data_IF_473947788759
#
_entry.id   IF_473947788759
#
_cell.length_a   1.000
_cell.length_b   1.000
_cell.length_c   1.000
_cell.angle_alpha   90.00
_cell.angle_beta   90.00
_cell.angle_gamma   90.00
#
_symmetry.space_group_name_H-M   'P 1'
#
loop_
_entity.id
_entity.type
_entity.pdbx_description
1 polymer ?
#
# COMPACT_ATOMS: atom_id res chain seq x y z
N UNK A 1 -7.14 -20.21 19.14
CA UNK A 1 -7.97 -19.39 19.13
C UNK A 1 -7.70 -18.74 17.81
N UNK A 2 -9.07 -18.28 17.34
CA UNK A 2 -9.19 -17.91 15.63
C UNK A 2 -8.00 -16.75 15.63
N UNK A 3 -7.32 -16.21 16.58
CA UNK A 3 -6.53 -14.89 16.38
C UNK A 3 -5.29 -15.65 15.88
N UNK A 4 -4.79 -17.01 16.28
CA UNK A 4 -3.61 -17.21 15.98
C UNK A 4 -3.32 -17.44 14.21
N UNK A 5 -4.16 -17.39 13.41
CA UNK A 5 -4.28 -17.04 11.97
C UNK A 5 -3.76 -15.94 11.79
N UNK A 6 -4.18 -14.83 12.72
CA UNK A 6 -3.31 -13.65 12.27
C UNK A 6 -1.85 -13.74 12.07
N UNK A 7 -1.79 -13.19 10.75
CA UNK A 7 -0.24 -13.35 10.33
C UNK A 7 0.61 -11.86 10.87
N UNK A 8 -0.13 -10.62 10.38
CA UNK A 8 0.91 -9.36 11.70
C UNK A 8 0.94 -9.34 12.45
N UNK A 9 2.60 -9.48 13.00
CA UNK A 9 2.62 -10.27 14.63
C UNK A 9 2.42 -8.82 15.32
N UNK A 10 2.37 -7.26 14.65
CA UNK A 10 1.96 -6.56 15.47
C UNK A 10 0.44 -6.32 16.00
N UNK A 11 0.05 -6.62 14.53
CA UNK A 11 -1.40 -6.62 15.05
C UNK A 11 -1.84 -8.30 15.72
N UNK A 12 -1.46 -9.11 15.63
CA UNK A 12 -1.76 -10.44 16.38
C UNK A 12 -1.30 -9.98 17.71
N UNK A 13 -0.42 -9.30 18.04
CA UNK A 13 0.36 -8.93 19.71
C UNK A 13 -1.10 -8.03 20.29
N UNK A 14 -1.94 -6.99 19.41
CA UNK A 14 -2.74 -6.20 19.97
C UNK A 14 -4.16 -7.17 20.40
N UNK A 15 -4.48 -7.70 19.17
CA UNK A 15 -5.66 -8.95 19.40
C UNK A 15 -5.59 -9.75 20.45
N UNK A 16 -3.78 -10.68 20.89
CA UNK A 16 -3.65 -11.44 22.25
C UNK A 16 -4.15 -10.83 23.13
N UNK A 17 -3.34 -9.34 23.57
CA UNK A 17 -3.46 -8.17 24.61
C UNK A 17 -4.90 -8.28 25.15
N UNK A 18 -5.79 -8.20 23.87
CA UNK A 18 -7.22 -7.97 23.99
C UNK A 18 -8.15 -9.01 24.99
N UNK A 19 -7.56 -10.10 24.29
CA UNK A 19 -8.18 -11.04 25.24
C UNK A 19 -7.38 -11.40 26.48
N UNK A 20 -6.62 -11.50 26.58
CA UNK A 20 -6.40 -11.35 28.13
C UNK A 20 -7.06 -10.16 28.69
N UNK A 21 -6.99 -9.22 28.64
CA UNK A 21 -7.39 -8.23 29.31
C UNK A 21 -8.95 -8.41 29.41
N UNK A 22 -9.54 -8.89 28.25
CA UNK A 22 -10.73 -9.08 28.22
C UNK A 22 -11.15 -10.30 29.61
N UNK A 23 -9.94 -11.21 29.75
CA UNK A 23 -10.34 -12.53 30.62
C UNK A 23 -10.32 -12.22 31.99
N UNK A 24 -9.36 -10.55 32.14
CA UNK A 24 -9.30 -9.86 33.22
C UNK A 24 -10.07 -9.22 33.81
N UNK A 25 -10.96 -9.06 33.16
CA UNK A 25 -11.93 -8.17 33.42
C UNK A 25 -12.30 -6.26 32.73
N UNK A 26 -10.61 -6.36 32.04
CA UNK A 26 -10.37 -5.20 32.01
C UNK A 26 -11.09 -5.15 30.22
N UNK A 27 -12.02 -4.61 30.39
CA UNK A 27 -13.09 -4.47 29.46
C UNK A 27 -12.59 -3.20 28.54
N UNK A 28 -12.14 -2.10 29.17
CA UNK A 28 -12.60 -0.71 28.35
C UNK A 28 -10.40 -1.04 27.96
N UNK A 29 -9.51 -1.23 28.51
CA UNK A 29 -8.64 -1.91 27.96
C UNK A 29 -8.44 -2.62 27.05
N UNK A 30 -8.92 -3.72 27.22
CA UNK A 30 -9.41 -4.38 25.87
C UNK A 30 -9.74 -4.02 24.40
N UNK A 31 -11.26 -3.12 24.92
CA UNK A 31 -11.37 -2.00 23.58
C UNK A 31 -10.18 -1.18 23.09
N UNK A 32 -9.44 -1.02 23.81
CA UNK A 32 -8.29 0.33 23.06
C UNK A 32 -7.31 -0.88 22.85
N UNK A 33 -6.71 -1.88 23.09
CA UNK A 33 -5.96 -2.95 22.15
C UNK A 33 -6.70 -2.91 21.10
N UNK A 34 -7.67 -3.86 21.06
CA UNK A 34 -9.09 -3.65 19.73
C UNK A 34 -8.75 -2.61 18.87
N UNK A 35 -8.95 -1.44 18.91
CA UNK A 35 -8.75 -0.39 18.24
C UNK A 35 -7.07 -0.40 17.65
N UNK A 36 -6.35 -0.67 18.37
CA UNK A 36 -4.93 -0.66 17.68
C UNK A 36 -4.72 -1.20 16.86
N UNK A 37 -5.38 -2.50 16.60
CA UNK A 37 -5.17 -3.36 15.75
C UNK A 37 -6.16 -2.89 14.44
N UNK A 38 -7.11 -2.82 14.93
CA UNK A 38 -7.89 -1.67 13.66
C UNK A 38 -7.25 -0.72 12.55
N UNK A 39 -6.92 -0.03 13.83
CA UNK A 39 -5.57 1.24 13.27
C UNK A 39 -4.58 0.34 12.30
N UNK A 40 -4.01 -0.59 12.56
CA UNK A 40 -2.96 -1.17 11.83
C UNK A 40 -3.34 -1.84 10.72
N UNK A 41 -4.59 -2.26 10.56
CA UNK A 41 -5.43 -3.10 9.58
C UNK A 41 -6.19 -2.19 8.75
N UNK A 42 -6.44 -0.75 9.01
CA UNK A 42 -7.32 -0.36 8.19
C UNK A 42 -7.22 1.03 8.10
N UNK A 43 -7.09 1.61 9.31
CA UNK A 43 -6.74 3.03 9.22
C UNK A 43 -5.65 4.16 9.04
N UNK A 44 -4.83 3.47 9.42
CA UNK A 44 -3.51 3.64 9.28
C UNK A 44 -3.22 3.87 7.45
N UNK A 45 -4.02 3.05 6.23
CA UNK A 45 -4.31 3.42 4.82
C UNK A 45 -4.97 5.31 4.29
N UNK A 46 -5.63 5.31 5.57
CA UNK A 46 -6.46 6.96 5.55
C UNK A 46 -5.92 7.82 6.17
N UNK A 47 -4.78 7.43 6.96
CA UNK A 47 -3.96 8.38 7.72
C UNK A 47 -3.53 9.82 6.71
N UNK A 48 -4.02 11.03 6.76
CA UNK A 48 -3.12 11.92 6.32
C UNK A 48 -1.46 12.39 6.76
N UNK A 49 -1.39 12.09 7.75
CA UNK A 49 -0.56 13.17 8.73
C UNK A 49 1.01 13.04 8.06
N UNK A 50 1.25 12.58 7.58
CA UNK A 50 2.57 12.51 6.43
C UNK A 50 2.54 13.76 5.34
N UNK A 51 1.39 14.03 4.80
CA UNK A 51 0.90 14.94 4.38
C UNK A 51 1.02 16.46 4.56
N UNK A 52 1.40 16.68 6.22
CA UNK A 52 1.28 18.06 6.57
C UNK A 52 2.30 19.02 6.66
N UNK A 53 3.13 18.80 5.94
CA UNK A 53 4.19 19.92 5.46
C UNK A 53 3.96 19.72 3.93
N UNK A 54 3.34 19.28 3.17
CA UNK A 54 3.42 19.37 1.63
C UNK A 54 2.41 19.98 1.24
N UNK A 55 2.81 20.64 0.77
CA UNK A 55 1.62 21.91 -0.43
C UNK A 55 1.17 21.44 -1.17
N UNK A 56 -0.10 21.77 -1.41
CA UNK A 56 -0.99 21.01 -3.04
C UNK A 56 0.06 20.94 -4.36
N UNK A 57 1.50 21.83 -4.70
CA UNK A 57 1.53 22.03 -5.85
C UNK A 57 3.08 21.60 -6.42
N UNK A 58 3.27 20.99 -5.04
CA UNK A 58 5.04 20.03 -5.28
C UNK A 58 4.46 18.91 -5.44
N UNK A 59 5.16 18.82 -7.00
CA UNK A 59 5.35 17.27 -7.54
C UNK A 59 5.96 16.13 -6.75
N UNK A 60 5.32 15.04 -6.16
CA UNK A 60 6.25 13.97 -5.24
C UNK A 60 6.22 13.02 -6.40
N UNK A 61 7.53 12.79 -6.61
CA UNK A 61 7.49 11.67 -7.34
C UNK A 61 6.81 10.51 -6.27
N UNK A 62 6.58 9.32 -7.47
CA UNK A 62 5.81 8.35 -7.34
C UNK A 62 6.35 7.36 -5.61
N UNK A 63 7.73 7.13 -5.18
CA UNK A 63 8.31 6.19 -4.64
C UNK A 63 8.18 7.41 -3.40
N UNK A 64 8.15 8.26 -2.94
CA UNK A 64 7.61 9.47 -2.09
C UNK A 64 6.53 9.18 -1.71
N UNK A 65 5.61 9.76 -2.62
CA UNK A 65 3.93 9.87 -2.26
C UNK A 65 3.46 8.84 -1.51
N UNK A 66 4.19 7.02 -1.96
CA UNK A 66 3.69 6.40 -1.24
C UNK A 66 3.98 5.99 0.03
N UNK A 67 4.91 6.60 0.59
CA UNK A 67 5.50 6.39 1.90
C UNK A 67 4.70 7.29 2.66
N UNK A 68 4.05 8.30 2.27
CA UNK A 68 2.91 9.20 3.42
C UNK A 68 2.02 8.99 3.65
N UNK A 69 1.62 7.54 3.17
CA UNK A 69 0.23 7.48 3.59
C UNK A 69 -0.73 8.00 3.05
N UNK A 70 -2.30 7.27 3.80
CA UNK A 70 -3.17 7.76 2.86
C UNK A 70 -3.21 7.70 1.70
N UNK A 71 -2.78 6.14 1.37
CA UNK A 71 -3.08 5.93 0.03
C UNK A 71 -4.48 5.73 -0.08
N UNK A 72 -5.42 5.63 0.27
CA UNK A 72 -7.22 4.97 0.56
C UNK A 72 -7.70 6.68 0.99
N UNK A 73 -7.22 8.02 1.33
CA UNK A 73 -7.19 8.98 1.95
C UNK A 73 -7.59 9.99 0.74
N UNK A 74 -9.24 10.49 0.66
CA UNK A 74 -8.94 11.55 -0.65
C UNK A 74 -7.94 12.40 -0.87
N UNK A 75 -7.99 12.50 -2.61
CA UNK A 75 -6.95 13.33 -3.02
C UNK A 75 -6.85 14.74 -2.25
N UNK A 76 -7.92 15.08 -2.66
CA UNK A 76 -7.92 16.72 -1.61
C UNK A 76 -7.22 17.20 -0.36
N UNK A 77 -7.63 16.16 0.19
CA UNK A 77 -7.04 15.91 1.80
C UNK A 77 -5.85 15.90 1.82
N UNK A 78 -5.16 15.37 1.48
CA UNK A 78 -3.47 15.05 1.29
C UNK A 78 -2.75 16.49 0.62
N UNK A 79 -2.85 17.66 1.64
CA UNK A 79 -2.30 18.40 1.42
C UNK A 79 -1.90 19.42 2.67
N UNK A 80 -1.17 20.13 2.92
CA UNK A 80 -0.53 21.19 3.93
C UNK A 80 -2.01 22.08 4.03
N UNK A 81 -2.22 22.59 3.38
CA UNK A 81 -3.46 23.41 3.25
C UNK A 81 -4.75 23.48 4.30
N UNK A 82 -5.11 22.08 3.39
CA UNK A 82 -6.16 21.72 4.15
C UNK A 82 -6.16 20.90 5.29
N UNK A 83 -5.01 20.38 5.75
CA UNK A 83 -4.82 19.26 7.12
C UNK A 83 -4.91 20.85 8.16
N UNK A 84 -3.98 21.88 7.14
CA UNK A 84 -3.78 23.01 8.92
C UNK A 84 -5.59 23.21 9.02
N UNK A 85 -6.30 23.43 8.13
CA UNK A 85 -7.84 24.22 8.24
C UNK A 85 -8.59 23.24 8.99
N UNK A 86 -8.46 21.51 8.71
CA UNK A 86 -9.52 20.79 9.04
C UNK A 86 -9.35 19.84 10.23
N UNK A 87 -7.61 19.76 10.35
CA UNK A 87 -7.28 18.90 11.47
C UNK A 87 -7.14 19.61 12.84
N UNK A 88 -7.68 19.09 14.18
CA UNK A 88 -7.78 20.03 15.05
C UNK A 88 -7.29 18.79 16.68
N UNK A 89 -7.24 17.80 16.17
CA UNK A 89 -6.90 16.68 16.96
C UNK A 89 -5.27 15.89 16.43
N UNK A 90 -5.00 15.00 16.88
CA UNK A 90 -4.21 13.87 16.19
C UNK A 90 -5.39 12.64 15.51
N UNK A 91 -6.49 12.54 15.67
CA UNK A 91 -7.67 11.67 15.75
C UNK A 91 -7.92 11.83 14.34
N UNK A 92 -8.24 13.50 14.00
CA UNK A 92 -8.67 13.80 12.63
C UNK A 92 -8.11 13.67 11.53
N UNK A 93 -6.78 13.02 11.84
CA UNK A 93 -5.92 12.63 10.28
C UNK A 93 -6.46 11.44 9.76
N UNK A 94 -7.25 10.64 10.57
CA UNK A 94 -7.99 9.65 9.75
C UNK A 94 -8.97 10.07 8.94
N UNK A 95 -8.77 10.28 7.70
CA UNK A 95 -9.81 11.01 6.72
C UNK A 95 -9.98 9.24 5.77
N UNK A 96 -11.62 9.14 6.20
CA UNK A 96 -11.58 7.77 5.15
C UNK A 96 -12.47 8.93 4.40
N UNK A 97 -12.16 7.80 2.98
CA UNK A 97 -13.32 7.80 1.98
C UNK A 97 -14.39 7.02 2.36
N UNK A 98 -15.55 7.24 2.80
CA UNK A 98 -16.60 6.14 2.71
C UNK A 98 -16.72 5.26 1.47
N UNK A 99 -16.69 6.11 0.38
CA UNK A 99 -16.93 4.94 -0.80
C UNK A 99 -16.05 3.97 -0.67
N UNK A 100 -15.17 4.53 -1.29
CA UNK A 100 -13.51 3.28 -1.59
C UNK A 100 -13.71 2.18 0.04
N UNK A 101 -13.99 2.71 1.57
CA UNK A 101 -14.33 1.69 2.20
C UNK A 101 -15.25 0.93 2.59
N UNK A 102 -16.55 1.46 1.92
CA UNK A 102 -17.29 0.59 1.60
C UNK A 102 -16.74 -0.69 0.53
N UNK A 103 -16.81 0.05 -0.78
CA UNK A 103 -16.28 -1.03 -1.54
C UNK A 103 -15.01 -2.12 -1.17
N UNK A 104 -14.21 -2.00 -0.12
CA UNK A 104 -13.06 -2.65 0.67
C UNK A 104 -13.39 -3.85 1.38
N UNK A 105 -14.55 -2.97 2.50
CA UNK A 105 -15.39 -3.69 3.08
C UNK A 105 -16.35 -4.96 2.73
N UNK A 106 -17.15 -4.57 1.34
CA UNK A 106 -18.10 -5.36 0.64
C UNK A 106 -16.79 -6.56 0.01
N UNK A 107 -15.89 -6.28 -0.55
CA UNK A 107 -14.48 -7.31 -1.07
C UNK A 107 -14.30 -8.04 -0.08
N UNK A 108 -14.21 -7.75 0.96
CA UNK A 108 -13.86 -8.77 1.97
C UNK A 108 -14.84 -9.13 2.67
N UNK A 109 -16.03 -9.36 2.41
CA UNK A 109 -17.43 -10.26 2.83
C UNK A 109 -17.31 -9.45 4.36
N UNK A 110 -17.22 -7.99 4.54
CA UNK A 110 -17.51 -7.49 5.96
C UNK A 110 -18.46 -6.54 5.76
N UNK A 111 -19.21 -6.67 6.62
CA UNK A 111 -20.51 -5.65 6.94
C UNK A 111 -20.62 -4.54 7.01
N UNK A 112 -20.51 -3.11 6.11
CA UNK A 112 -20.50 -1.95 6.88
C UNK A 112 -20.70 -1.35 8.02
N UNK A 113 -22.02 -2.18 8.59
CA UNK A 113 -22.63 -1.86 9.85
C UNK A 113 -21.27 -2.12 11.15
N UNK A 114 -21.26 -3.33 10.42
CA UNK A 114 -19.81 -4.39 11.60
C UNK A 114 -18.31 -3.32 11.78
N UNK A 115 -17.93 -2.76 10.49
CA UNK A 115 -17.35 -1.74 10.76
C UNK A 115 -17.71 -0.29 11.67
N UNK A 116 -18.61 0.16 11.23
CA UNK A 116 -18.95 1.32 12.03
C UNK A 116 -19.46 1.22 13.45
N UNK A 117 -20.06 0.13 13.95
CA UNK A 117 -20.06 -0.23 14.91
C UNK A 117 -19.04 -0.86 15.57
N UNK A 118 -17.75 -1.28 15.76
CA UNK A 118 -16.70 -1.60 15.95
C UNK A 118 -15.86 0.01 15.89
N UNK A 119 -15.96 1.02 14.58
CA UNK A 119 -15.38 1.82 15.12
C UNK A 119 -15.87 3.47 16.58
N UNK A 120 -17.34 2.92 16.59
CA UNK A 120 -18.56 3.62 17.41
C UNK A 120 -18.08 3.16 19.28
N UNK A 121 -17.65 1.60 19.16
CA UNK A 121 -17.82 1.25 20.59
C UNK A 121 -16.76 1.57 21.14
N UNK A 122 -15.27 1.40 20.01
CA UNK A 122 -13.78 1.40 20.49
C UNK A 122 -13.98 2.69 20.68
N UNK A 123 -12.37 3.29 21.97
CA UNK A 123 -12.19 4.56 21.99
C UNK A 123 -11.23 4.95 20.47
N UNK A 124 -11.00 6.36 20.35
CA UNK A 124 -10.52 6.57 19.17
C UNK A 124 -8.92 6.27 19.52
N UNK A 125 -7.84 5.95 18.51
CA UNK A 125 -6.23 5.72 19.25
C UNK A 125 -5.65 6.05 17.76
N UNK A 126 -4.36 6.81 17.85
CA UNK A 126 -3.96 7.42 16.70
C UNK A 126 -1.91 7.23 17.15
N UNK A 127 -1.81 6.78 15.82
CA UNK A 127 -0.19 6.38 16.44
C UNK A 127 0.38 7.23 15.35
N UNK A 128 1.42 8.86 15.39
CA UNK A 128 2.35 8.86 14.59
C UNK A 128 3.14 8.40 13.92
N UNK A 129 3.69 8.72 12.65
CA UNK A 129 4.47 7.44 12.46
C UNK A 129 6.13 7.51 12.53
N UNK A 130 6.45 8.50 13.00
CA UNK A 130 7.58 8.77 13.59
C UNK A 130 8.07 8.29 15.28
N UNK A 131 6.63 8.02 15.51
CA UNK A 131 6.87 7.79 17.26
C UNK A 131 5.94 6.44 16.98
N UNK A 132 6.64 5.79 18.30
CA UNK A 132 5.96 4.00 19.07
C UNK A 132 4.90 4.07 20.27
N UNK A 133 4.98 5.65 20.38
CA UNK A 133 4.09 6.10 21.47
C UNK A 133 2.06 5.87 20.95
N UNK A 134 1.30 4.96 21.27
CA UNK A 134 -0.78 5.23 21.26
C UNK A 134 -0.87 6.42 21.96
N UNK A 135 -1.66 7.71 21.75
CA UNK A 135 -2.61 8.53 21.92
C UNK A 135 -3.67 7.94 21.21
N UNK A 136 -4.46 7.94 22.68
CA UNK A 136 -5.64 7.34 22.90
C UNK A 136 -7.03 8.68 23.53
N UNK A 137 -7.95 8.72 23.14
CA UNK A 137 -8.82 9.44 22.71
C UNK A 137 -9.65 9.70 24.19
N UNK A 138 -9.61 10.32 25.54
CA UNK A 138 -10.38 9.54 27.04
C UNK A 138 -11.85 10.32 26.75
N UNK A 139 -12.72 9.69 26.10
CA UNK A 139 -13.95 10.23 25.99
C UNK A 139 -14.67 10.28 27.39
N UNK A 140 -15.12 10.63 27.84
CA UNK A 140 -15.70 10.30 29.01
C UNK A 140 -17.27 9.68 28.96
N UNK A 141 -17.59 9.37 28.00
CA UNK A 141 -18.51 8.35 27.47
C UNK A 141 -17.98 6.85 27.38
N UNK A 142 -16.73 6.23 26.95
CA UNK A 142 -16.56 5.51 27.12
C UNK A 142 -16.17 4.69 28.54
N UNK A 143 -15.86 5.70 29.73
CA UNK A 143 -15.39 5.60 31.22
C UNK A 143 -17.01 4.68 31.68
N UNK A 144 -17.95 5.61 31.52
CA UNK A 144 -18.77 5.11 32.20
C UNK A 144 -20.02 4.65 31.63
N UNK A 145 -20.32 4.00 30.39
CA UNK A 145 -21.13 3.33 29.71
C UNK A 145 -20.94 2.48 28.76
N UNK A 146 -19.57 2.36 28.18
CA UNK A 146 -19.90 1.51 26.96
C UNK A 146 -18.58 0.57 27.22
N UNK A 147 -17.85 0.21 28.26
CA UNK A 147 -16.72 -0.88 28.16
C UNK A 147 -17.14 -2.25 29.42
N UNK A 148 -18.34 -2.92 28.41
CA UNK A 148 -18.95 -3.78 28.93
C UNK A 148 -18.59 -4.82 28.14
N UNK A 149 -18.59 -6.12 29.30
CA UNK A 149 -18.10 -7.50 28.52
C UNK A 149 -18.92 -7.55 27.56
N UNK A 150 -19.85 -7.20 27.30
CA UNK A 150 -20.71 -7.63 26.01
C UNK A 150 -19.98 -6.76 24.73
N UNK A 151 -20.42 -5.38 25.03
CA UNK A 151 -19.78 -4.96 23.82
C UNK A 151 -18.05 -5.40 23.79
N UNK A 152 -17.12 -5.38 24.57
CA UNK A 152 -15.97 -5.73 23.94
C UNK A 152 -15.97 -7.39 23.20
N UNK A 153 -16.61 -8.12 24.17
CA UNK A 153 -16.49 -9.32 23.37
C UNK A 153 -17.43 -9.52 22.39
N UNK A 154 -18.54 -8.19 21.71
CA UNK A 154 -18.57 -8.20 20.40
C UNK A 154 -17.48 -7.80 19.74
N UNK A 155 -16.84 -6.46 19.97
CA UNK A 155 -15.75 -5.93 19.36
C UNK A 155 -14.56 -6.83 18.62
N UNK A 156 -14.54 -7.97 20.24
CA UNK A 156 -13.25 -8.60 20.01
C UNK A 156 -13.16 -9.73 18.80
N UNK A 157 -14.42 -10.33 18.54
CA UNK A 157 -15.21 -11.40 17.84
C UNK A 157 -15.21 -10.72 16.62
N UNK A 158 -16.20 -9.56 16.27
CA UNK A 158 -15.64 -8.23 15.01
C UNK A 158 -14.27 -8.16 14.66
N UNK A 159 -13.53 -8.06 15.26
CA UNK A 159 -12.60 -7.56 14.80
C UNK A 159 -11.40 -8.73 14.29
N UNK A 160 -11.58 -9.96 14.89
CA UNK A 160 -10.86 -10.98 14.32
C UNK A 160 -11.17 -11.31 12.93
N UNK A 161 -12.77 -10.85 13.20
CA UNK A 161 -13.56 -11.50 11.64
C UNK A 161 -13.04 -10.81 10.67
N UNK A 162 -12.82 -9.71 10.85
CA UNK A 162 -12.43 -8.13 9.60
C UNK A 162 -11.08 -8.49 9.25
N UNK A 163 -10.00 -8.54 10.36
CA UNK A 163 -8.84 -8.83 10.02
C UNK A 163 -8.49 -9.66 9.22
N UNK A 164 -9.14 -11.18 9.57
CA UNK A 164 -8.98 -12.51 9.17
C UNK A 164 -9.42 -12.83 7.44
N UNK A 165 -10.84 -12.01 7.47
CA UNK A 165 -11.18 -11.65 5.87
C UNK A 165 -10.72 -10.73 5.18
N UNK A 166 -9.83 -9.43 5.62
CA UNK A 166 -9.06 -9.13 5.09
C UNK A 166 -8.03 -9.02 4.25
N UNK A 167 -6.92 -10.30 5.27
CA UNK A 167 -6.05 -11.26 5.33
C UNK A 167 -6.37 -12.27 3.71
N UNK A 168 -7.36 -12.61 3.96
CA UNK A 168 -7.60 -13.86 2.97
C UNK A 168 -8.21 -13.11 1.87
N UNK A 169 -8.88 -11.92 1.37
CA UNK A 169 -9.14 -11.67 0.33
C UNK A 169 -7.79 -11.16 -0.06
N UNK A 170 -6.78 -10.69 0.68
CA UNK A 170 -5.42 -10.50 -0.07
C UNK A 170 -4.70 -11.78 -0.66
N UNK A 171 -4.90 -13.18 0.28
CA UNK A 171 -4.41 -14.07 -0.32
C UNK A 171 -4.68 -15.13 -1.76
N UNK A 172 -6.40 -14.60 -1.65
CA UNK A 172 -6.79 -14.33 -3.23
C UNK A 172 -6.20 -13.92 -4.09
N UNK A 173 -5.38 -12.97 -3.63
CA UNK A 173 -4.75 -12.01 -5.06
C UNK A 173 -4.06 -12.93 -5.62
N UNK A 174 -3.94 -13.49 -6.63
CA UNK A 174 -3.01 -14.36 -7.64
C UNK A 174 -1.83 -13.62 -8.06
N UNK A 175 -0.77 -13.27 -7.68
CA UNK A 175 0.17 -12.61 -8.52
C UNK A 175 1.44 -13.58 -9.33
N UNK A 176 1.79 -13.51 -10.44
CA UNK A 176 3.24 -13.86 -11.25
C UNK A 176 3.78 -14.37 -9.10
N UNK A 177 4.43 -15.50 -9.49
CA UNK A 177 4.98 -15.51 -8.41
C UNK A 177 6.82 -14.46 -8.30
N UNK A 178 6.50 -13.32 -7.68
CA UNK A 178 7.97 -12.36 -7.71
C UNK A 178 9.13 -13.02 -7.36
N UNK A 179 9.10 -13.93 -6.51
CA UNK A 179 10.52 -14.66 -6.35
C UNK A 179 10.96 -15.32 -7.13
N UNK A 180 10.42 -15.44 -8.64
CA UNK A 180 11.51 -16.24 -9.74
C UNK A 180 10.73 -14.66 -11.28
N UNK A 181 10.88 -13.14 -10.74
CA UNK A 181 11.12 -12.35 -11.55
C UNK A 181 12.48 -12.62 -12.00
N UNK A 182 12.73 -13.61 -13.45
CA UNK A 182 13.91 -13.45 -14.29
C UNK A 182 13.97 -12.35 -14.87
N UNK A 183 14.96 -11.63 -14.78
CA UNK A 183 15.10 -10.47 -15.16
C UNK A 183 15.02 -10.43 -16.19
N UNK A 184 14.17 -10.19 -17.47
CA UNK A 184 14.62 -10.40 -19.10
C UNK A 184 15.58 -9.78 -19.72
N UNK A 185 16.75 -10.15 -19.55
CA UNK A 185 17.96 -8.74 -20.76
C UNK A 185 17.60 -9.12 -21.89
N UNK A 186 18.30 -7.89 -22.99
CA UNK A 186 18.53 -8.23 -23.98
C UNK A 186 19.59 -7.64 -24.31
N UNK A 187 20.39 -8.62 -25.50
CA UNK A 187 21.84 -8.05 -26.33
C UNK A 187 21.29 -7.18 -27.62
N UNK A 188 21.56 -5.88 -27.26
CA UNK A 188 21.57 -5.61 -28.50
C UNK A 188 22.40 -5.75 -29.89
N UNK A 189 22.29 -6.57 -30.35
CA UNK A 189 23.05 -7.51 -31.89
C UNK A 189 23.64 -6.47 -32.80
N UNK A 190 23.02 -4.89 -32.52
CA UNK A 190 23.83 -3.63 -33.70
C UNK A 190 23.45 -2.61 -32.66
N UNK A 191 23.80 -1.28 -33.34
CA UNK A 191 23.71 -0.07 -32.99
C UNK A 191 22.49 0.44 -33.08
N UNK A 192 21.31 0.74 -32.64
CA UNK A 192 20.20 0.72 -32.90
C UNK A 192 19.34 2.15 -32.05
N UNK A 193 18.51 2.96 -32.64
CA UNK A 193 17.90 4.05 -31.96
C UNK A 193 16.55 3.54 -31.01
N UNK A 194 16.14 4.12 -29.87
CA UNK A 194 15.22 4.09 -28.98
C UNK A 194 13.92 4.75 -28.92
N UNK A 195 12.82 4.79 -29.25
CA UNK A 195 11.94 5.32 -29.65
C UNK A 195 10.88 5.93 -28.36
N UNK A 196 10.28 6.83 -28.68
CA UNK A 196 9.42 7.26 -27.38
C UNK A 196 8.03 6.31 -27.01
N UNK A 197 8.25 5.97 -28.96
CA UNK A 197 6.76 5.06 -28.73
C UNK A 197 7.29 3.67 -29.79
N UNK A 198 6.39 2.63 -29.58
CA UNK A 198 6.75 1.31 -30.83
C UNK A 198 6.55 1.44 -31.90
N UNK A 199 7.22 2.64 -32.53
CA UNK A 199 7.06 3.23 -33.93
C UNK A 199 8.44 3.53 -34.60
N UNK A 200 8.99 3.35 -36.08
CA UNK A 200 10.10 3.48 -36.06
C UNK A 200 10.54 4.98 -37.11
N UNK A 201 9.62 6.10 -36.64
CA UNK A 201 9.50 7.50 -37.14
C UNK A 201 9.15 8.28 -35.57
N UNK A 202 9.19 7.64 -34.87
CA UNK A 202 9.09 8.35 -33.41
C UNK A 202 9.87 8.86 -33.44
N UNK A 203 9.93 10.04 -32.02
CA UNK A 203 11.22 10.59 -31.47
C UNK A 203 12.02 9.54 -30.63
N UNK A 204 13.09 10.04 -31.04
CA UNK A 204 14.36 9.06 -30.39
C UNK A 204 14.85 9.87 -28.70
N UNK A 205 14.10 8.53 -28.15
CA UNK A 205 14.67 8.74 -26.62
C UNK A 205 16.11 8.69 -26.12
N UNK A 206 16.81 7.45 -27.06
CA UNK A 206 17.86 7.21 -26.14
C UNK A 206 18.55 6.18 -27.88
N UNK A 207 19.69 5.64 -27.57
CA UNK A 207 20.36 4.73 -28.61
C UNK A 207 21.03 3.16 -27.92
N UNK A 208 20.76 2.03 -28.14
CA UNK A 208 21.30 0.79 -27.74
C UNK A 208 22.60 0.88 -28.77
N UNK A 209 24.27 0.53 -27.62
CA UNK A 209 24.89 0.15 -28.06
C UNK A 209 25.17 -1.39 -28.72
N UNK A 210 25.76 -1.91 -29.57
CA UNK A 210 26.46 -2.82 -30.20
C UNK A 210 26.66 -4.06 -28.96
N UNK A 211 26.23 -4.96 -28.95
CA UNK A 211 26.44 -6.23 -27.94
C UNK A 211 26.82 -6.23 -26.30
N UNK A 212 26.21 -4.67 -26.36
CA UNK A 212 25.73 -4.32 -24.26
C UNK A 212 24.41 -4.69 -24.36
N UNK A 213 24.15 -5.54 -23.11
CA UNK A 213 22.98 -5.86 -22.42
C UNK A 213 22.14 -5.14 -21.89
N UNK A 214 20.70 -4.60 -21.69
CA UNK A 214 20.21 -3.98 -21.21
C UNK A 214 18.28 -4.69 -20.87
N UNK A 215 17.89 -4.45 -19.93
CA UNK A 215 16.84 -4.71 -19.34
C UNK A 215 15.43 -4.71 -19.72
N UNK A 216 14.72 -5.62 -20.24
CA UNK A 216 13.50 -5.48 -21.00
C UNK A 216 12.50 -5.79 -20.05
N UNK A 217 11.67 -5.25 -20.38
CA UNK A 217 9.96 -5.14 -19.52
C UNK A 217 9.04 -6.27 -20.38
N UNK A 218 9.14 -5.63 -22.03
CA UNK A 218 8.30 -6.11 -22.47
C UNK A 218 8.03 -6.46 -24.12
N UNK A 219 7.84 -7.43 -24.64
CA UNK A 219 7.42 -6.98 -25.86
C UNK A 219 6.01 -6.98 -26.89
N UNK A 220 6.49 -5.68 -27.82
CA UNK A 220 4.54 -5.00 -28.21
C UNK A 220 4.78 -4.97 -29.75
N UNK A 221 3.63 -5.24 -30.44
CA UNK A 221 3.26 -4.83 -31.67
C UNK A 221 3.95 -3.64 -31.85
N UNK A 222 3.76 -3.31 -33.07
CA UNK A 222 4.21 -1.81 -33.74
C UNK A 222 3.07 -1.04 -33.82
N UNK A 223 2.77 -0.19 -34.18
CA UNK A 223 1.48 0.86 -34.27
C UNK A 223 0.92 0.12 -35.84
N UNK A 224 2.34 0.03 -36.72
CA UNK A 224 1.68 -1.06 -37.99
C UNK A 224 0.93 -2.39 -37.99
N UNK A 225 1.26 -2.86 -36.78
CA UNK A 225 0.56 -4.35 -36.67
C UNK A 225 1.50 -5.07 -36.99
N UNK A 226 2.39 -5.15 -37.76
CA UNK A 226 3.61 -6.05 -38.04
C UNK A 226 5.18 -6.03 -37.51
N UNK A 227 5.54 -4.85 -37.47
CA UNK A 227 6.66 -4.47 -36.85
C UNK A 227 6.36 -4.87 -34.83
N UNK A 228 7.68 -6.02 -34.39
CA UNK A 228 7.99 -5.85 -33.14
C UNK A 228 8.68 -5.08 -32.59
N UNK A 229 8.65 -4.51 -31.39
CA UNK A 229 9.55 -3.93 -30.20
C UNK A 229 9.37 -4.12 -29.17
N UNK A 230 10.83 -4.38 -28.25
CA UNK A 230 11.33 -4.50 -27.13
C UNK A 230 10.88 -3.17 -25.85
N UNK A 231 10.53 -3.62 -25.19
CA UNK A 231 10.02 -2.16 -23.83
C UNK A 231 11.50 -2.11 -23.17
N UNK A 232 12.66 -1.16 -23.30
CA UNK A 232 13.95 -1.21 -22.69
C UNK A 232 13.71 -0.02 -21.41
N UNK A 233 14.18 -0.41 -20.63
CA UNK A 233 14.20 0.38 -18.98
C UNK A 233 15.49 0.38 -19.04
N UNK A 234 16.45 1.39 -19.11
CA UNK A 234 17.51 1.70 -18.87
C UNK A 234 18.44 3.16 -17.42
N UNK A 235 19.14 2.67 -16.66
CA UNK A 235 19.56 3.55 -15.96
C UNK A 235 20.85 3.93 -16.20
N UNK A 236 20.91 5.35 -16.85
CA UNK A 236 22.29 5.74 -16.46
C UNK A 236 22.82 6.46 -15.62
N UNK A 237 23.73 6.09 -15.19
CA UNK A 237 24.70 6.41 -14.11
C UNK A 237 25.09 8.18 -13.90
N UNK A 238 25.86 8.58 -14.92
CA UNK A 238 26.17 9.54 -15.58
C UNK A 238 26.12 10.04 -17.04
N UNK A 239 25.57 11.15 -17.02
CA UNK A 239 24.36 11.79 -16.03
C UNK A 239 22.91 10.55 -15.87
N UNK A 240 22.62 10.75 -14.56
CA UNK A 240 21.53 10.09 -13.75
C UNK A 240 20.04 9.80 -14.50
N UNK A 241 20.23 9.64 -15.90
CA UNK A 241 18.88 9.59 -16.61
C UNK A 241 18.23 7.91 -16.70
N UNK A 242 17.07 8.19 -16.30
CA UNK A 242 15.90 7.09 -16.75
C UNK A 242 15.19 7.26 -17.77
N UNK A 243 15.52 6.20 -18.72
CA UNK A 243 14.49 6.47 -19.92
C UNK A 243 14.18 4.81 -20.31
N UNK A 244 13.06 5.38 -20.50
CA UNK A 244 12.01 4.17 -21.33
C UNK A 244 11.73 4.67 -22.80
N UNK A 245 11.78 3.18 -23.45
CA UNK A 245 11.36 3.39 -24.70
C UNK A 245 11.57 2.31 -25.65
N UNK A 246 11.19 2.35 -26.86
CA UNK A 246 11.06 0.77 -27.56
C UNK A 246 12.22 0.81 -28.56
N UNK A 247 12.90 -0.61 -28.20
CA UNK A 247 13.70 -1.10 -29.54
C UNK A 247 13.44 -2.31 -30.42
N UNK A 248 13.69 -2.23 -31.72
CA UNK A 248 13.69 -2.71 -32.48
C UNK A 248 13.54 -4.40 -32.20
N UNK A 249 12.95 -5.41 -31.99
CA UNK A 249 12.64 -6.99 -31.44
C UNK A 249 13.79 -7.21 -32.58
N UNK A 250 13.90 -7.57 -33.80
CA UNK A 250 14.33 -7.66 -34.63
C UNK A 250 15.99 -8.00 -34.54
N UNK A 251 16.67 -6.60 -33.82
CA UNK A 251 17.66 -6.41 -33.12
C UNK A 251 18.04 -6.23 -32.08
N UNK A 252 17.30 -7.27 -31.42
CA UNK A 252 17.36 -7.50 -29.94
C UNK A 252 17.36 -9.36 -29.59
N UNK A 253 18.71 -9.67 -28.74
CA UNK A 253 18.32 -11.12 -28.29
C UNK A 253 17.93 -11.03 -27.03
N UNK A 254 17.59 -12.23 -26.88
CA UNK A 254 16.59 -12.01 -25.22
C UNK A 254 17.37 -13.32 -24.56
N UNK A 255 18.07 -12.82 -23.42
CA UNK A 255 18.88 -13.31 -22.79
C UNK A 255 18.33 -13.40 -21.34
N UNK A 256 17.86 -14.90 -21.07
CA UNK A 256 17.38 -15.16 -19.63
C UNK A 256 18.33 -14.72 -18.68
N UNK A 257 18.36 -13.91 -18.26
CA UNK A 257 19.40 -14.28 -16.88
C UNK A 257 19.01 -15.07 -15.56
N UNK A 258 19.38 -16.16 -15.72
CA UNK A 258 19.18 -16.81 -14.33
C UNK A 258 20.33 -16.22 -13.03
N UNK A 259 19.20 -15.29 -12.19
CA UNK A 259 19.92 -15.48 -10.90
C UNK A 259 20.84 -16.09 -10.17
N UNK A 260 22.15 -16.37 -10.62
CA UNK A 260 23.04 -16.98 -9.81
C UNK A 260 23.32 -16.45 -8.59
N UNK A 261 22.85 -16.94 -7.45
CA UNK A 261 22.79 -16.63 -6.29
C UNK A 261 24.72 -16.05 -5.83
N UNK A 262 24.59 -15.00 -5.98
CA UNK A 262 25.60 -13.95 -5.80
C UNK A 262 26.23 -14.56 -3.83
N UNK A 263 27.08 -14.97 -3.91
CA UNK A 263 27.60 -15.15 -2.39
C UNK A 263 28.03 -13.78 -1.87
#
# INVERSE_FOLDING_TARGET
MLNELIRKEETKNYIENACKLFDEGEYYNALIEIRKAIFIEVEEEYSVEGWKEHPRNEYLGLLRSMGMGGSKARWHTKNKEWIGENVKDPFDYIQFDHENLRADLMEWGVTTQDFWNLWRLTPQVFRFKESKEWIIKEELKYVSERATRENTKYCLDRAVSLILKKQGHIDLGRYLAQGNYKEIRIKSKKQQHIFAKAQSDSQVVGQLEEGHVYSAQAIVSGFDGNSKFVLISHFELEPRKIWFGYAQNEFCEIIESHPELGS
#
